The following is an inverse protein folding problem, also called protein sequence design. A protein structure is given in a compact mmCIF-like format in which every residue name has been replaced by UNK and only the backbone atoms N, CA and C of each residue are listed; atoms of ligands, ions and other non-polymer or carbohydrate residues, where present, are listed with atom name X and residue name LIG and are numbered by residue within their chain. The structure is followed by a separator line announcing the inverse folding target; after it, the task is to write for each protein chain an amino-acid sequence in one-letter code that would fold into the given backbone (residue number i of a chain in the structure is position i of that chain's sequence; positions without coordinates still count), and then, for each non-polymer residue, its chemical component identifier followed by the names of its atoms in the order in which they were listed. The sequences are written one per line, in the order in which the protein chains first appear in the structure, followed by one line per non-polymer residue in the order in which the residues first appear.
data_IF_131745684699
#
_entry.id   IF_131745684699
#
_cell.length_a   1.000
_cell.length_b   1.000
_cell.length_c   1.000
_cell.angle_alpha   90.00
_cell.angle_beta   90.00
_cell.angle_gamma   90.00
#
_symmetry.space_group_name_H-M   'P 1'
#
loop_
_entity.id
_entity.type
_entity.pdbx_description
1 polymer ?
#
# COMPACT_ATOMS: atom_id res chain seq x y z
N UNK A 1 57.67 -35.37 -13.50
CA UNK A 1 57.10 -33.77 -12.99
C UNK A 1 55.87 -34.22 -13.42
N UNK A 2 54.40 -34.25 -12.54
CA UNK A 2 53.54 -33.76 -13.59
C UNK A 2 52.40 -32.85 -13.03
N UNK A 3 52.58 -31.84 -13.97
CA UNK A 3 51.77 -30.44 -13.57
C UNK A 3 50.05 -30.86 -13.75
N UNK A 4 49.45 -30.72 -12.17
CA UNK A 4 47.93 -30.90 -12.22
C UNK A 4 47.00 -29.97 -12.42
N UNK A 5 46.76 -30.35 -13.20
CA UNK A 5 45.50 -28.74 -14.32
C UNK A 5 44.33 -29.04 -12.82
N UNK A 6 44.52 -27.83 -12.26
CA UNK A 6 43.30 -27.27 -11.58
C UNK A 6 42.14 -26.66 -12.19
N UNK A 7 40.74 -27.31 -12.41
CA UNK A 7 40.14 -27.21 -12.96
C UNK A 7 39.19 -26.50 -11.83
N UNK A 8 38.85 -24.85 -11.87
CA UNK A 8 38.23 -23.76 -11.58
C UNK A 8 36.81 -24.18 -11.66
N UNK A 9 36.03 -24.71 -11.25
CA UNK A 9 34.54 -24.91 -11.31
C UNK A 9 33.67 -23.34 -10.75
N UNK A 10 33.56 -22.30 -11.64
CA UNK A 10 32.60 -21.36 -11.24
C UNK A 10 31.05 -21.96 -10.82
N UNK A 11 30.44 -22.06 -9.87
CA UNK A 11 29.21 -22.29 -9.84
C UNK A 11 28.04 -21.17 -10.07
N UNK A 12 27.95 -20.32 -11.17
CA UNK A 12 27.14 -19.09 -11.32
C UNK A 12 25.72 -19.88 -10.34
N UNK A 13 25.37 -19.40 -9.04
CA UNK A 13 24.05 -19.66 -8.88
C UNK A 13 23.34 -18.45 -9.16
N UNK A 14 22.51 -18.52 -10.27
CA UNK A 14 21.49 -17.95 -10.87
C UNK A 14 20.29 -17.86 -9.96
N UNK A 15 20.49 -16.98 -8.80
CA UNK A 15 19.34 -16.91 -7.83
C UNK A 15 18.29 -16.17 -9.18
N UNK A 16 17.15 -17.34 -9.17
CA UNK A 16 16.50 -16.35 -10.06
C UNK A 16 15.58 -15.52 -8.48
N UNK A 17 15.13 -14.35 -9.18
CA UNK A 17 14.70 -13.13 -8.73
C UNK A 17 13.55 -13.37 -8.94
N UNK A 18 12.46 -13.82 -8.37
CA UNK A 18 10.98 -13.29 -8.53
C UNK A 18 10.61 -12.27 -8.54
N UNK A 19 10.76 -11.33 -9.37
CA UNK A 19 10.43 -9.92 -9.74
C UNK A 19 8.45 -9.90 -10.04
N UNK A 20 7.80 -9.89 -8.76
CA UNK A 20 6.60 -9.37 -8.76
C UNK A 20 6.27 -7.97 -9.09
N UNK A 21 6.02 -8.36 -10.39
CA UNK A 21 5.52 -6.89 -11.29
C UNK A 21 3.95 -6.62 -10.79
N UNK A 22 3.90 -6.22 -9.31
CA UNK A 22 2.72 -5.77 -8.62
C UNK A 22 1.82 -4.66 -9.58
N UNK A 23 0.90 -4.61 -10.42
CA UNK A 23 0.28 -4.61 -11.17
C UNK A 23 -0.97 -3.49 -10.90
N UNK A 24 -1.17 -2.33 -10.14
CA UNK A 24 -2.13 -1.51 -9.70
C UNK A 24 -3.35 -1.14 -10.61
N UNK A 25 -3.07 -1.77 -12.00
CA UNK A 25 -4.58 -1.23 -12.52
C UNK A 25 -5.71 -1.85 -12.45
N UNK A 26 -5.70 -3.20 -11.27
CA UNK A 26 -6.59 -2.96 -10.57
C UNK A 26 -7.34 -2.79 -9.46
N UNK A 27 -7.05 -1.85 -8.74
CA UNK A 27 -6.97 -0.48 -7.90
C UNK A 27 -7.85 0.85 -8.62
N UNK A 28 -8.03 0.35 -9.87
CA UNK A 28 -8.65 1.42 -10.64
C UNK A 28 -10.74 1.29 -10.59
N UNK A 29 -11.05 0.76 -9.31
CA UNK A 29 -12.37 0.30 -8.41
C UNK A 29 -12.27 1.06 -7.88
N UNK A 30 -11.34 1.21 -6.97
CA UNK A 30 -11.98 1.85 -5.73
C UNK A 30 -11.96 3.40 -5.94
N UNK A 31 -11.46 4.00 -6.71
CA UNK A 31 -11.34 5.39 -7.36
C UNK A 31 -13.12 6.05 -7.20
N UNK A 32 -13.69 6.84 -6.00
CA UNK A 32 -15.05 7.20 -5.64
C UNK A 32 -15.27 7.60 -4.62
N UNK A 33 -16.61 7.74 -4.19
CA UNK A 33 -16.76 8.20 -2.67
C UNK A 33 -17.13 6.99 -1.79
N UNK A 34 -16.99 6.46 -0.86
CA UNK A 34 -17.83 5.54 -0.19
C UNK A 34 -18.01 6.07 1.30
N UNK A 35 -19.39 5.79 1.44
CA UNK A 35 -20.07 6.51 2.71
C UNK A 35 -20.25 4.75 3.51
N UNK A 36 -20.24 5.68 4.83
CA UNK A 36 -19.97 4.63 6.00
C UNK A 36 -21.54 4.41 6.19
N UNK A 37 -22.48 3.43 6.09
CA UNK A 37 -23.46 3.02 6.16
C UNK A 37 -24.11 3.81 7.71
N UNK A 38 -25.19 4.55 7.38
CA UNK A 38 -25.77 4.78 9.09
C UNK A 38 -25.04 6.10 9.39
N UNK A 39 -23.74 6.61 9.16
CA UNK A 39 -23.18 7.74 9.41
C UNK A 39 -22.71 8.92 8.56
N UNK A 40 -22.73 9.97 8.58
CA UNK A 40 -22.60 10.75 7.77
C UNK A 40 -20.34 10.87 7.89
N UNK A 41 -20.19 9.84 7.46
CA UNK A 41 -18.67 9.62 7.01
C UNK A 41 -18.09 9.23 5.63
N UNK A 42 -17.10 9.63 4.98
CA UNK A 42 -17.42 9.47 3.98
C UNK A 42 -15.71 8.94 3.74
N UNK A 43 -15.11 8.25 2.65
CA UNK A 43 -13.58 7.97 2.32
C UNK A 43 -13.83 8.55 0.29
N UNK A 44 -13.14 9.47 -0.01
CA UNK A 44 -12.64 9.95 -1.47
C UNK A 44 -11.39 9.18 -1.88
N UNK A 45 -11.53 8.96 -3.15
CA UNK A 45 -10.53 8.21 -3.45
C UNK A 45 -10.31 8.78 -4.90
N UNK A 46 -9.01 9.34 -4.97
CA UNK A 46 -8.77 9.65 -6.58
C UNK A 46 -7.45 9.41 -7.56
N UNK A 47 -7.36 8.55 -8.27
CA UNK A 47 -6.31 8.08 -9.20
C UNK A 47 -5.14 9.90 -9.54
N UNK A 48 -3.79 9.55 -8.89
CA UNK A 48 -3.26 10.67 -8.38
C UNK A 48 -1.92 10.23 -9.56
N UNK A 49 -2.03 8.98 -10.44
CA UNK A 49 -0.87 8.82 -11.50
C UNK A 49 -1.14 7.16 -12.06
N UNK A 50 0.04 6.43 -12.42
CA UNK A 50 -0.41 4.72 -13.69
C UNK A 50 -1.04 3.94 -12.15
N UNK A 51 -0.22 4.32 -11.09
CA UNK A 51 0.25 3.35 -9.98
C UNK A 51 -0.09 3.97 -8.58
N UNK A 52 -0.41 5.59 -8.52
CA UNK A 52 -0.67 6.05 -7.21
C UNK A 52 -1.92 6.72 -7.12
N UNK A 53 -2.61 6.17 -5.91
CA UNK A 53 -4.25 6.88 -5.59
C UNK A 53 -3.74 8.37 -4.24
N UNK A 54 -4.68 9.13 -4.24
CA UNK A 54 -5.10 9.81 -3.05
C UNK A 54 -6.25 9.49 -2.44
N UNK A 55 -6.79 9.41 -1.07
CA UNK A 55 -7.62 8.91 -0.23
C UNK A 55 -7.68 10.17 0.68
N UNK A 56 -8.84 10.79 0.94
CA UNK A 56 -9.24 11.32 2.38
C UNK A 56 -10.33 10.71 2.96
N UNK A 57 -10.50 11.04 4.24
CA UNK A 57 -11.45 10.27 5.23
C UNK A 57 -11.85 11.99 5.35
N UNK A 58 -13.29 11.64 5.48
CA UNK A 58 -13.84 13.05 6.21
C UNK A 58 -15.48 12.94 6.89
N UNK A 59 -15.99 14.00 7.79
CA UNK A 59 -17.72 13.57 8.47
C UNK A 59 -17.62 14.77 8.29
N UNK A 60 -19.13 14.57 7.62
CA UNK A 60 -19.70 15.66 7.60
C UNK A 60 -20.88 16.15 8.84
N UNK A 61 -20.75 17.57 9.29
CA UNK A 61 -21.13 17.95 10.42
C UNK A 61 -21.23 19.23 9.91
N UNK A 62 -22.91 19.73 10.44
CA UNK A 62 -23.80 21.02 9.89
C UNK A 62 -23.54 21.33 8.67
N UNK A 63 -23.51 20.71 7.40
CA UNK A 63 -23.40 20.97 6.44
C UNK A 63 -22.11 21.69 5.61
N UNK A 64 -20.48 21.10 7.25
CA UNK A 64 -19.33 21.22 6.88
C UNK A 64 -18.58 19.61 6.51
N UNK A 65 -17.72 19.81 6.03
CA UNK A 65 -16.38 18.29 5.76
C UNK A 65 -15.60 18.83 7.11
N UNK A 66 -15.28 17.98 7.69
CA UNK A 66 -14.47 17.95 8.49
C UNK A 66 -13.46 16.74 8.53
N UNK A 67 -12.18 17.09 7.79
CA UNK A 67 -10.81 15.97 7.07
C UNK A 67 -10.52 15.32 8.94
N UNK A 68 -10.07 13.88 8.61
CA UNK A 68 -9.99 13.41 9.95
C UNK A 68 -9.00 12.47 9.35
N UNK A 69 -8.69 12.24 8.01
CA UNK A 69 -7.67 11.74 7.63
C UNK A 69 -6.79 12.03 6.32
N UNK A 70 -5.77 11.87 5.43
CA UNK A 70 -5.20 11.70 4.33
C UNK A 70 -4.34 10.64 3.93
N UNK A 71 -4.87 9.96 3.47
CA UNK A 71 -4.68 9.05 2.60
C UNK A 71 -3.64 8.11 1.54
N UNK A 72 -3.27 7.61 0.98
CA UNK A 72 -1.89 7.96 -0.30
C UNK A 72 -1.80 5.73 -0.77
N UNK A 73 -2.29 5.47 -1.79
CA UNK A 73 -1.50 3.87 -2.36
C UNK A 73 -0.80 4.33 -3.20
N UNK A 74 0.63 3.87 -2.99
CA UNK A 74 1.87 3.84 -3.99
C UNK A 74 2.76 2.92 -3.64
N UNK A 75 3.25 2.75 -4.84
CA UNK A 75 4.97 2.08 -4.82
C UNK A 75 6.45 2.73 -4.23
N UNK A 76 6.99 2.46 -3.59
CA UNK A 76 8.16 3.05 -2.94
C UNK A 76 9.42 1.71 -3.30
N UNK A 77 10.07 2.17 -3.98
CA UNK A 77 11.04 1.30 -3.92
C UNK A 77 10.63 -0.49 -4.55
N UNK A 78 9.50 -0.49 -5.46
CA UNK A 78 9.31 -1.47 -5.88
C UNK A 78 8.03 -1.99 -4.96
N UNK A 79 7.55 -1.34 -3.82
CA UNK A 79 6.60 -2.30 -3.47
C UNK A 79 5.81 -1.35 -3.01
N UNK A 80 4.19 -1.73 -2.50
CA UNK A 80 3.21 -0.68 -2.48
C UNK A 80 3.02 -0.72 -0.86
N UNK A 81 2.36 0.02 -1.01
CA UNK A 81 1.94 0.91 0.56
C UNK A 81 0.97 1.62 0.27
N UNK A 82 -0.19 0.83 1.63
CA UNK A 82 -0.68 2.07 1.88
C UNK A 82 -0.90 2.74 2.77
N UNK A 83 -0.80 4.51 2.87
CA UNK A 83 0.42 5.41 3.92
C UNK A 83 -1.13 5.87 4.51
N UNK A 84 -1.22 5.84 5.70
CA UNK A 84 -2.36 6.92 6.97
C UNK A 84 -1.95 7.88 7.18
N UNK A 85 -2.46 9.18 7.34
CA UNK A 85 -1.97 10.08 7.92
C UNK A 85 -3.06 10.82 8.95
N UNK A 86 -3.65 10.63 9.96
CA UNK A 86 -4.37 11.00 10.79
C UNK A 86 -4.38 12.54 11.36
N UNK A 87 -5.02 13.68 11.12
CA UNK A 87 -4.99 14.97 11.43
C UNK A 87 -4.99 14.97 12.59
N UNK A 88 -4.45 15.90 13.12
CA UNK A 88 -3.96 16.51 14.82
C UNK A 88 -4.01 15.03 15.73
N UNK A 89 -3.64 13.54 15.03
CA UNK A 89 -3.10 12.59 15.67
C UNK A 89 -1.80 12.32 15.41
N UNK A 90 -0.88 11.59 16.50
CA UNK A 90 0.70 11.18 15.89
C UNK A 90 1.36 12.38 15.16
N UNK A 91 1.59 13.38 16.54
CA UNK A 91 2.21 14.42 15.53
C UNK A 91 2.02 14.50 13.87
N UNK A 92 0.87 14.37 13.19
CA UNK A 92 0.91 14.37 11.62
C UNK A 92 1.69 13.12 11.23
N UNK A 93 2.15 11.74 11.94
CA UNK A 93 3.02 11.07 11.48
C UNK A 93 2.14 10.03 10.46
N UNK A 94 3.19 9.77 9.37
CA UNK A 94 2.17 8.92 8.18
C UNK A 94 2.86 7.53 8.73
N UNK A 95 1.68 6.74 9.07
CA UNK A 95 1.23 5.18 9.23
C UNK A 95 1.31 4.26 8.00
N UNK A 96 2.29 3.65 7.69
CA UNK A 96 2.26 2.59 6.12
C UNK A 96 2.39 1.29 6.61
N UNK A 97 1.40 0.76 5.73
CA UNK A 97 1.04 -0.75 5.90
C UNK A 97 1.46 -1.38 4.17
N UNK A 98 2.21 -2.29 4.35
CA UNK A 98 2.73 -3.10 2.82
C UNK A 98 1.90 -4.14 2.78
N UNK A 99 1.18 -3.82 0.95
CA UNK A 99 0.54 -5.19 0.79
C UNK A 99 1.30 -6.10 0.67
N UNK A 100 0.30 -7.22 1.16
CA UNK A 100 0.80 -8.95 1.53
C UNK A 100 0.27 -9.22 0.59
N UNK A 101 -1.09 -9.06 0.28
CA UNK A 101 -1.81 -10.25 -0.54
C UNK A 101 -2.51 -8.90 -1.59
N UNK A 102 -2.61 -9.46 -2.92
CA UNK A 102 -3.58 -9.39 -4.02
C UNK A 102 -4.14 -10.11 -4.56
N UNK A 103 -5.71 -10.69 -4.13
CA UNK A 103 -6.46 -11.74 -4.85
C UNK A 103 -7.85 -11.68 -5.24
N UNK A 104 -8.59 -11.96 -5.60
CA UNK A 104 -10.08 -11.93 -6.16
C UNK A 104 -10.16 -10.23 -5.53
N UNK A 105 -9.67 -9.63 -6.25
CA UNK A 105 -9.97 -7.59 -6.08
C UNK A 105 -10.07 -7.23 -4.46
N UNK A 106 -9.31 -8.18 -3.80
CA UNK A 106 -9.12 -7.64 -2.27
C UNK A 106 -7.52 -7.52 -2.56
N UNK A 107 -7.50 -6.37 -1.77
CA UNK A 107 -6.20 -5.96 -0.92
C UNK A 107 -5.51 -6.26 0.26
N UNK A 108 -4.75 -6.61 0.63
CA UNK A 108 -4.42 -6.27 2.35
C UNK A 108 -3.20 -5.76 2.44
N UNK A 109 -3.06 -4.75 3.11
CA UNK A 109 -2.08 -4.09 3.91
C UNK A 109 -1.94 -4.41 5.41
N UNK A 110 -0.70 -4.54 5.65
CA UNK A 110 -0.80 -5.04 6.71
C UNK A 110 0.92 -4.45 7.56
N UNK A 111 1.09 -3.92 8.96
CA UNK A 111 1.83 -3.26 9.49
C UNK A 111 1.55 -4.02 10.84
N UNK A 112 2.57 -5.26 11.28
CA UNK A 112 2.56 -5.89 12.38
C UNK A 112 2.41 -4.92 13.43
N UNK A 113 3.65 -3.96 13.76
CA UNK A 113 4.79 -3.47 14.33
C UNK A 113 3.44 -1.77 14.86
N UNK A 114 2.44 -1.40 14.18
CA UNK A 114 1.90 -0.48 14.85
C UNK A 114 0.71 -1.07 16.28
N UNK A 115 0.35 -0.27 16.62
CA UNK A 115 -0.50 -1.11 17.79
C UNK A 115 -2.08 -0.97 17.24
N UNK A 116 -2.78 -0.22 16.45
CA UNK A 116 -4.16 -0.62 15.79
C UNK A 116 -4.27 0.54 15.05
N UNK A 117 -4.55 0.40 13.72
CA UNK A 117 -5.22 -1.26 12.96
C UNK A 117 -3.77 -1.55 12.65
N UNK A 118 -3.62 -2.89 12.65
CA UNK A 118 -2.40 -3.92 11.86
C UNK A 118 -2.33 -3.79 10.54
N UNK A 119 -4.02 -4.26 10.30
CA UNK A 119 -4.48 -4.43 8.80
C UNK A 119 -5.40 -4.00 8.26
N UNK A 120 -5.35 -3.70 6.94
CA UNK A 120 -5.95 -2.96 6.13
C UNK A 120 -6.47 -3.46 4.78
N UNK A 121 -7.63 -3.76 4.75
CA UNK A 121 -8.55 -4.99 3.72
C UNK A 121 -9.51 -3.86 2.64
N UNK A 122 -8.83 -3.62 1.74
CA UNK A 122 -9.59 -3.05 0.31
C UNK A 122 -9.68 -3.51 -0.65
#
# INVERSE_FOLDING_TARGET
MKIGKVLLVVLMFFSCVSVFAQNTEQLNFFAGTWKREGRESYENWEKSGDSAFKGRAYKVADGKENLSETLEIKSIDGKIYYLATALNQNKGATIRFALTSSKDNEFVFENPEHDFPKKIVL
#
